data_IF_334854699906
#
_entry.id   IF_334854699906
#
_cell.length_a   1.000
_cell.length_b   1.000
_cell.length_c   1.000
_cell.angle_alpha   90.00
_cell.angle_beta   90.00
_cell.angle_gamma   90.00
#
_symmetry.space_group_name_H-M   'P 1'
#
loop_
_entity.id
_entity.type
_entity.pdbx_description
1 polymer ?
#
# COMPACT_ATOMS: atom_id res chain seq x y z
N UNK A 1 6.86 -3.24 -23.80
CA UNK A 1 5.19 -3.79 -23.74
C UNK A 1 4.20 -2.68 -22.51
N UNK A 2 3.32 -2.82 -22.53
CA UNK A 2 2.58 -2.22 -22.40
C UNK A 2 1.17 -3.14 -21.89
N UNK A 3 1.25 -3.26 -20.47
CA UNK A 3 0.52 -4.02 -19.76
C UNK A 3 -1.14 -3.19 -19.15
N UNK A 4 -1.86 -2.83 -19.64
CA UNK A 4 -2.87 -2.70 -19.60
C UNK A 4 -3.79 -2.87 -17.99
N UNK A 5 -4.00 -3.80 -17.93
CA UNK A 5 -4.09 -4.84 -16.55
C UNK A 5 -3.24 -4.49 -15.64
N UNK A 6 -2.03 -4.19 -15.71
CA UNK A 6 -1.33 -4.32 -14.37
C UNK A 6 -1.43 -2.65 -13.85
N UNK A 7 -2.14 -1.70 -14.19
CA UNK A 7 -2.23 -0.77 -13.10
C UNK A 7 -3.89 -1.05 -12.07
N UNK A 8 -3.93 -0.58 -10.92
CA UNK A 8 -4.52 -0.66 -10.32
C UNK A 8 -5.65 0.80 -10.46
N UNK A 9 -7.04 0.09 -10.56
CA UNK A 9 -8.02 1.33 -10.91
C UNK A 9 -8.65 1.21 -9.41
N UNK A 10 -8.59 2.21 -9.37
CA UNK A 10 -9.70 2.70 -8.02
C UNK A 10 -10.87 2.71 -8.70
N UNK A 11 -12.09 2.20 -7.11
CA UNK A 11 -13.33 2.08 -7.73
C UNK A 11 -14.46 2.89 -6.51
N UNK A 12 -15.38 3.60 -6.67
CA UNK A 12 -16.23 4.07 -5.26
C UNK A 12 -16.52 3.15 -4.81
N UNK A 13 -15.84 3.21 -3.16
CA UNK A 13 -16.67 2.36 -1.71
C UNK A 13 -15.30 1.34 -1.83
N UNK A 14 -14.49 1.04 -2.76
CA UNK A 14 -13.20 -0.03 -2.78
C UNK A 14 -12.18 0.31 -1.29
N UNK A 15 -12.58 -0.21 -0.33
CA UNK A 15 -11.40 0.00 0.28
C UNK A 15 -10.06 -0.89 0.38
N UNK A 16 -9.66 0.09 0.41
CA UNK A 16 -7.92 -0.27 0.10
C UNK A 16 -7.05 -0.66 1.26
N UNK A 17 -6.42 -1.63 1.37
CA UNK A 17 -5.50 -1.95 2.64
C UNK A 17 -4.54 -0.94 3.41
N UNK A 18 -4.46 -0.68 4.90
CA UNK A 18 -3.39 -0.32 5.17
C UNK A 18 -2.00 -1.38 5.16
N UNK A 19 -1.08 -0.82 6.08
CA UNK A 19 0.23 -1.71 5.95
C UNK A 19 -0.12 -3.10 6.49
N UNK A 20 -0.51 -3.09 7.23
CA UNK A 20 -0.42 -4.04 8.60
C UNK A 20 -1.21 -4.93 7.81
N UNK A 21 -0.84 -6.31 7.89
CA UNK A 21 -1.44 -7.87 7.65
C UNK A 21 -2.07 -8.76 8.94
N UNK A 22 -3.02 -9.35 9.04
CA UNK A 22 -2.84 -10.36 10.20
C UNK A 22 -1.88 -11.42 10.58
N UNK A 23 -0.77 -11.61 9.47
CA UNK A 23 -0.03 -12.39 9.80
C UNK A 23 1.35 -11.64 10.23
N UNK A 24 1.56 -12.29 10.59
CA UNK A 24 3.01 -11.86 11.64
C UNK A 24 3.95 -11.52 10.64
N UNK A 25 4.68 -10.71 10.22
CA UNK A 25 6.10 -10.17 9.38
C UNK A 25 5.41 -9.70 8.18
N UNK A 26 4.23 -9.90 7.90
CA UNK A 26 3.98 -9.38 6.59
C UNK A 26 2.76 -8.54 6.79
N UNK A 27 4.03 -7.19 5.71
CA UNK A 27 3.39 -5.81 5.26
C UNK A 27 2.94 -5.85 4.05
N UNK A 28 1.59 -4.45 3.66
CA UNK A 28 1.80 -4.40 2.04
C UNK A 28 2.03 -2.91 2.33
N UNK A 29 2.53 -2.85 0.66
CA UNK A 29 3.08 -1.69 0.29
C UNK A 29 2.85 -1.17 -1.21
N UNK A 30 2.71 -0.07 -1.83
CA UNK A 30 1.94 -0.15 -3.10
C UNK A 30 1.26 1.10 -3.27
N UNK A 31 1.32 1.93 -4.56
CA UNK A 31 -0.23 2.43 -4.85
C UNK A 31 -1.38 1.97 -4.09
N UNK A 32 -1.68 1.36 -4.56
CA UNK A 32 -3.21 0.32 -4.27
C UNK A 32 -3.41 0.28 -2.72
N UNK A 33 -2.32 0.24 -2.04
CA UNK A 33 -2.47 0.66 -0.47
C UNK A 33 -3.25 1.96 -0.24
N UNK A 34 -4.55 2.44 1.29
CA UNK A 34 -4.61 3.48 1.29
C UNK A 34 -3.32 4.22 2.36
N UNK A 35 -3.19 5.08 1.43
CA UNK A 35 -2.04 6.18 1.92
C UNK A 35 -2.89 7.72 2.07
N UNK A 36 -3.95 7.51 1.91
CA UNK A 36 -5.28 8.82 1.49
C UNK A 36 -4.91 9.65 0.19
N UNK A 37 -3.87 8.86 -0.56
CA UNK A 37 -3.42 9.67 -2.22
C UNK A 37 -4.12 9.02 -3.25
N UNK A 38 -4.15 9.23 -4.51
CA UNK A 38 -4.49 8.58 -5.63
C UNK A 38 -3.52 7.24 -5.91
N UNK A 39 -3.34 6.75 -6.48
CA UNK A 39 -2.27 5.27 -7.38
C UNK A 39 -1.57 6.07 -7.69
N UNK A 40 -0.30 7.19 -7.11
CA UNK A 40 0.52 7.43 -8.09
C UNK A 40 1.95 6.83 -7.59
N UNK A 41 2.95 7.03 -8.23
CA UNK A 41 4.87 6.76 -7.80
C UNK A 41 4.86 7.23 -6.06
N UNK A 42 4.05 8.44 -6.58
CA UNK A 42 4.47 9.31 -4.52
C UNK A 42 3.64 8.33 -3.41
N UNK A 43 2.46 8.32 -3.93
CA UNK A 43 1.40 6.93 -3.40
C UNK A 43 1.96 5.94 -2.70
N UNK A 44 2.66 5.46 -3.64
CA UNK A 44 3.69 4.08 -3.22
C UNK A 44 4.93 4.72 -2.41
N UNK A 45 5.63 5.30 -2.53
CA UNK A 45 6.46 5.86 -1.45
C UNK A 45 5.97 6.06 -0.50
N UNK A 46 4.92 6.84 -0.09
CA UNK A 46 4.49 6.82 1.43
C UNK A 46 3.63 5.69 2.22
N UNK A 47 3.41 4.94 0.86
CA UNK A 47 2.89 3.62 1.48
C UNK A 47 4.13 2.64 2.07
N UNK A 48 5.63 2.54 1.44
CA UNK A 48 6.70 1.76 1.31
C UNK A 48 6.81 2.73 3.06
N UNK A 49 7.00 4.04 3.32
CA UNK A 49 7.23 4.53 4.40
C UNK A 49 6.25 3.69 5.78
N UNK A 50 5.14 4.04 5.23
CA UNK A 50 4.29 3.45 6.50
C UNK A 50 4.53 1.68 6.83
N UNK A 51 4.63 1.12 6.22
CA UNK A 51 5.05 -0.33 6.04
C UNK A 51 6.48 -0.18 6.71
N UNK A 52 7.45 0.37 6.73
CA UNK A 52 8.46 0.02 7.28
C UNK A 52 8.55 0.57 8.55
N UNK A 53 7.10 1.65 9.28
CA UNK A 53 7.35 2.05 9.98
C UNK A 53 7.09 1.28 11.14
N UNK A 54 5.64 0.52 10.61
CA UNK A 54 4.87 -0.61 10.75
C UNK A 54 6.14 -1.56 11.30
N UNK A 55 6.84 -1.89 10.40
CA UNK A 55 8.15 -3.00 11.10
C UNK A 55 8.67 -2.61 11.88
N UNK A 56 9.17 -1.69 12.19
CA UNK A 56 10.06 -0.95 13.26
C UNK A 56 8.71 -1.18 14.75
N UNK A 57 7.68 -0.55 14.62
CA UNK A 57 6.79 -0.78 15.92
C UNK A 57 6.67 -2.14 15.97
N UNK A 58 6.69 -2.64 15.41
CA UNK A 58 6.42 -4.62 15.54
C UNK A 58 7.70 -5.39 16.16
N UNK A 59 9.12 -4.66 16.29
CA UNK A 59 10.07 -4.59 16.44
C UNK A 59 10.43 -4.70 17.35
N UNK A 60 10.02 -3.70 18.19
CA UNK A 60 10.32 -2.71 19.33
C UNK A 60 9.27 -3.27 20.42
#
# INVERSE_FOLDING_TARGET
VKEPEATFVPAPGLRRPGPRTPLANLYLAGAYTDTGWPATMESAVRSGLAAAAAVEESSG
#
